data_IF_317963380103
#
_entry.id   IF_317963380103
#
_cell.length_a   1.000
_cell.length_b   1.000
_cell.length_c   1.000
_cell.angle_alpha   90.00
_cell.angle_beta   90.00
_cell.angle_gamma   90.00
#
_symmetry.space_group_name_H-M   'P 1'
#
loop_
_entity.id
_entity.type
_entity.pdbx_description
1 polymer ?
#
# COMPACT_ATOMS: atom_id res chain seq x y z
N UNK A 1 8.25 0.67 -9.27
CA UNK A 1 6.95 1.40 -9.29
C UNK A 1 6.29 0.07 -8.43
N UNK A 2 5.25 0.40 -8.36
CA UNK A 2 4.06 -0.68 -7.46
C UNK A 2 2.78 -0.12 -7.31
N UNK A 3 2.23 -1.30 -7.37
CA UNK A 3 0.30 -1.04 -7.48
C UNK A 3 -0.47 -1.46 -5.97
N UNK A 4 -1.18 -0.80 -5.89
CA UNK A 4 -2.17 -0.81 -4.62
C UNK A 4 -3.06 -0.52 -4.53
N UNK A 5 -4.20 -1.69 -3.90
CA UNK A 5 -5.02 -2.04 -4.26
C UNK A 5 -6.22 -1.70 -2.67
N UNK A 6 -7.63 -1.74 -2.92
CA UNK A 6 -8.51 -1.72 -1.77
C UNK A 6 -8.62 -2.96 -1.60
N UNK A 7 -8.63 -3.11 -0.54
CA UNK A 7 -9.20 -4.56 0.30
C UNK A 7 -10.86 -4.50 0.20
N UNK A 8 -11.27 -5.10 -0.44
CA UNK A 8 -12.96 -5.70 -0.71
C UNK A 8 -13.11 -4.78 -1.65
N UNK A 9 -12.50 -4.13 -2.32
CA UNK A 9 -12.61 -3.32 -3.30
C UNK A 9 -12.22 -3.80 -4.91
N UNK A 10 -12.63 -4.55 -5.66
CA UNK A 10 -12.58 -4.39 -6.94
C UNK A 10 -12.97 -3.76 -8.13
N UNK A 11 -13.62 -2.53 -8.01
CA UNK A 11 -14.17 -1.75 -8.83
C UNK A 11 -12.43 -0.56 -8.66
N UNK A 12 -11.74 -0.50 -7.26
CA UNK A 12 -10.76 0.46 -7.19
C UNK A 12 -9.63 -0.05 -8.05
N UNK A 13 -9.33 0.87 -9.51
CA UNK A 13 -8.32 0.30 -10.68
C UNK A 13 -6.92 0.75 -10.22
N UNK A 14 -6.77 1.17 -8.71
CA UNK A 14 -5.31 0.82 -8.58
C UNK A 14 -4.86 1.96 -8.29
N UNK A 15 -3.88 2.18 -7.39
CA UNK A 15 -2.91 3.53 -7.03
C UNK A 15 -1.24 2.99 -7.15
N UNK A 16 -0.68 3.30 -8.63
CA UNK A 16 0.48 3.62 -8.94
C UNK A 16 1.33 4.27 -8.12
N UNK A 17 2.41 4.08 -7.25
CA UNK A 17 3.23 4.77 -6.77
C UNK A 17 4.64 3.84 -7.16
N UNK A 18 5.89 5.44 -7.01
CA UNK A 18 7.37 5.06 -6.89
C UNK A 18 7.48 5.02 -5.37
N UNK A 19 7.90 3.89 -4.94
CA UNK A 19 8.72 3.96 -3.47
C UNK A 19 10.31 4.10 -3.49
N UNK A 20 10.71 4.71 -3.17
CA UNK A 20 12.06 5.21 -2.83
C UNK A 20 12.80 5.77 -1.34
N UNK A 21 13.59 5.46 -1.20
CA UNK A 21 13.94 6.25 0.24
C UNK A 21 14.17 8.30 0.01
N UNK A 22 13.67 8.53 -1.26
CA UNK A 22 13.86 10.17 -1.16
C UNK A 22 12.21 10.55 -1.03
N UNK A 23 11.31 9.33 -1.77
CA UNK A 23 9.99 9.55 -1.79
C UNK A 23 9.23 9.36 -0.55
N UNK A 24 9.95 8.42 0.33
CA UNK A 24 9.44 7.69 1.43
C UNK A 24 10.39 7.26 2.67
N UNK A 25 10.53 7.85 3.50
CA UNK A 25 11.38 8.05 4.54
C UNK A 25 11.50 6.67 5.86
N UNK A 26 9.95 6.72 5.67
CA UNK A 26 9.73 5.65 6.78
C UNK A 26 8.44 5.04 5.81
N UNK A 27 8.16 3.69 7.01
CA UNK A 27 6.80 2.88 6.18
C UNK A 27 5.58 3.89 6.65
N UNK A 28 5.77 4.47 8.26
CA UNK A 28 4.50 5.64 8.37
C UNK A 28 4.02 6.24 7.28
N UNK A 29 5.27 7.04 7.14
CA UNK A 29 4.88 7.74 5.69
C UNK A 29 3.80 7.30 4.61
N UNK A 30 4.67 6.07 4.32
CA UNK A 30 3.35 5.30 2.83
C UNK A 30 2.02 5.49 4.00
N UNK A 31 2.70 4.78 4.57
CA UNK A 31 0.73 4.75 5.10
C UNK A 31 -0.17 5.73 5.00
N UNK A 32 0.59 6.83 5.44
CA UNK A 32 -0.26 8.27 5.34
C UNK A 32 -0.55 8.96 4.10
N UNK A 33 0.29 8.87 3.51
CA UNK A 33 0.39 8.75 1.83
C UNK A 33 -0.48 8.13 1.07
N UNK A 34 -1.04 6.72 1.42
CA UNK A 34 -1.90 6.06 0.75
C UNK A 34 -3.23 6.19 1.74
N UNK A 35 -3.01 6.14 2.67
CA UNK A 35 -4.54 6.66 3.58
C UNK A 35 -5.38 8.16 2.60
N UNK A 36 -4.15 9.16 2.03
CA UNK A 36 -5.12 10.45 0.90
C UNK A 36 -5.86 9.68 -0.02
N UNK A 37 -5.17 8.60 -0.56
CA UNK A 37 -5.51 7.86 -2.64
C UNK A 37 -6.52 6.85 -1.91
N UNK A 38 -6.33 5.84 -1.28
CA UNK A 38 -7.09 5.06 -0.95
C UNK A 38 -8.46 4.92 -0.23
N UNK A 39 -9.50 5.15 -0.57
CA UNK A 39 -10.54 5.36 0.82
C UNK A 39 -11.09 4.77 1.30
N UNK A 40 -10.21 3.98 2.81
CA UNK A 40 -10.45 3.49 3.49
C UNK A 40 -11.02 3.95 5.13
N UNK A 41 -12.45 3.86 5.51
CA UNK A 41 -13.01 4.16 6.96
C UNK A 41 -11.50 4.86 7.70
N UNK A 42 -10.80 4.33 8.14
CA UNK A 42 -9.51 4.33 9.17
C UNK A 42 -8.11 5.06 8.57
N UNK A 43 -8.25 5.07 6.87
CA UNK A 43 -7.22 5.17 6.45
C UNK A 43 -6.56 3.40 5.98
N UNK A 44 -5.52 4.19 5.43
CA UNK A 44 -4.74 2.81 5.34
C UNK A 44 -3.71 2.70 6.73
N UNK A 45 -4.03 1.02 7.28
CA UNK A 45 -3.41 0.72 8.49
C UNK A 45 -2.68 -0.85 7.98
N UNK A 46 -2.71 -1.13 7.12
CA UNK A 46 -1.84 -2.61 7.04
C UNK A 46 -1.79 -2.54 5.44
N UNK A 47 -0.47 -3.01 5.02
CA UNK A 47 -0.22 -3.75 3.53
C UNK A 47 0.05 -4.89 3.18
N UNK A 48 -0.62 -5.15 2.50
CA UNK A 48 -0.58 -7.20 2.40
C UNK A 48 -0.09 -7.39 1.12
N UNK A 49 0.49 -8.49 0.59
CA UNK A 49 0.61 -8.94 -1.03
C UNK A 49 -0.69 -9.47 -1.09
N UNK A 50 -1.48 -9.32 -2.55
CA UNK A 50 -2.99 -9.85 -3.05
C UNK A 50 -3.32 -10.91 -2.49
N UNK A 51 -2.61 -11.96 -2.23
CA UNK A 51 -3.12 -13.30 -2.09
C UNK A 51 -3.67 -13.52 -0.12
N UNK A 52 -3.03 -12.12 0.24
CA UNK A 52 -3.12 -11.83 2.30
C UNK A 52 -2.36 -12.69 2.45
N UNK A 53 -1.40 -13.85 2.05
CA UNK A 53 -0.41 -14.22 3.00
C UNK A 53 0.68 -14.11 3.37
N UNK A 54 1.33 -12.72 2.68
CA UNK A 54 2.42 -11.78 3.62
C UNK A 54 2.22 -10.41 4.15
N UNK A 55 2.12 -10.05 4.91
CA UNK A 55 2.07 -8.57 5.50
C UNK A 55 3.65 -7.79 5.14
N UNK A 56 3.55 -6.73 5.04
CA UNK A 56 3.93 -5.69 4.28
C UNK A 56 4.45 -4.88 5.83
N UNK A 57 5.47 -5.05 6.35
CA UNK A 57 6.56 -4.38 7.90
C UNK A 57 7.45 -2.98 7.34
N UNK A 58 7.97 -3.25 6.26
CA UNK A 58 8.97 -1.74 6.28
C UNK A 58 8.90 -1.76 4.53
N UNK A 59 9.74 -0.48 4.09
CA UNK A 59 9.71 0.03 2.53
C UNK A 59 10.81 -0.68 1.68
N UNK A 60 11.68 -1.95 2.47
CA UNK A 60 12.44 -2.69 1.99
C UNK A 60 11.36 -4.28 1.56
N UNK A 61 10.10 -4.22 2.39
CA UNK A 61 9.29 -5.79 1.52
C UNK A 61 8.52 -5.25 0.14
N UNK A 62 8.98 -4.15 -0.13
CA UNK A 62 8.48 -3.98 -1.36
C UNK A 62 9.08 -3.99 -2.35
N UNK A 63 8.53 -4.72 -3.22
CA UNK A 63 9.29 -4.57 -4.78
C UNK A 63 8.97 -4.29 -5.77
N UNK A 64 9.90 -4.02 -6.59
CA UNK A 64 9.51 -3.37 -7.88
C UNK A 64 8.68 -4.41 -9.05
N UNK A 65 7.62 -3.80 -9.54
CA UNK A 65 6.60 -4.50 -10.09
C UNK A 65 5.64 -4.79 -9.19
N UNK A 66 6.02 -4.90 -8.22
CA UNK A 66 4.54 -5.68 -7.11
C UNK A 66 3.54 -4.84 -6.95
N UNK A 67 2.03 -5.80 -6.45
CA UNK A 67 0.97 -5.60 -6.00
C UNK A 67 0.71 -5.51 -4.74
N UNK A 68 0.03 -4.79 -4.36
CA UNK A 68 -0.29 -4.56 -2.84
C UNK A 68 -1.51 -4.48 -2.63
N UNK A 69 -2.71 -4.83 -1.29
CA UNK A 69 -3.50 -4.64 -1.05
C UNK A 69 -3.45 -3.90 -0.07
N UNK A 70 -3.91 -2.35 0.53
CA UNK A 70 -4.61 -1.93 1.77
C UNK A 70 -5.19 -1.97 2.29
N UNK A 71 -5.59 -2.23 3.77
CA UNK A 71 -6.77 -2.60 4.31
C UNK A 71 -6.41 -1.39 5.83
N UNK A 72 -7.60 -1.43 6.52
CA UNK A 72 -7.95 -0.82 7.68
C UNK A 72 -7.73 -1.10 8.76
N UNK A 73 -7.36 -2.50 8.84
CA UNK A 73 -7.28 -3.47 10.04
C UNK A 73 -5.73 -3.39 10.62
#
# INVERSE_FOLDING_TARGET
KVCFYKSGDHKFSGHRLIITARTFKTFDALLDALSKKVPLPFGVRTITTPRGTHLVKALEDLQDGGAYVCSDQ
#
